data_IF_014557739511
#
_entry.id   IF_014557739511
#
_cell.length_a   1.000
_cell.length_b   1.000
_cell.length_c   1.000
_cell.angle_alpha   90.00
_cell.angle_beta   90.00
_cell.angle_gamma   90.00
#
_symmetry.space_group_name_H-M   'P 1'
#
loop_
_entity.id
_entity.type
_entity.pdbx_description
1 polymer ?
#
# COMPACT_ATOMS: atom_id res chain seq x y z
N UNK A 1 -24.10 -1.29 -11.30
CA UNK A 1 -24.14 -2.50 -12.41
C UNK A 1 -23.32 -3.08 -12.50
N UNK A 2 -23.09 -4.59 -11.20
CA UNK A 2 -22.06 -5.57 -10.82
C UNK A 2 -21.23 -5.89 -12.39
N UNK A 3 -20.24 -5.51 -12.56
CA UNK A 3 -19.15 -5.68 -13.50
C UNK A 3 -19.20 -7.34 -13.60
N UNK A 4 -19.34 -8.25 -14.53
CA UNK A 4 -18.98 -9.10 -14.36
C UNK A 4 -17.96 -9.88 -14.27
N UNK A 5 -17.01 -9.61 -14.07
CA UNK A 5 -15.40 -10.29 -13.93
C UNK A 5 -15.70 -11.24 -14.52
N UNK A 6 -15.25 -11.81 -15.81
CA UNK A 6 -14.81 -13.15 -16.57
C UNK A 6 -14.01 -13.66 -15.77
N UNK A 7 -14.31 -15.03 -15.49
CA UNK A 7 -13.67 -15.67 -14.91
C UNK A 7 -12.48 -16.00 -15.66
N UNK A 8 -11.35 -15.90 -14.85
CA UNK A 8 -10.13 -16.64 -15.31
C UNK A 8 -10.18 -17.57 -15.69
N UNK A 9 -8.75 -18.27 -16.67
CA UNK A 9 -9.50 -19.73 -17.22
C UNK A 9 -8.88 -20.34 -16.02
N UNK A 10 -9.38 -21.50 -16.38
CA UNK A 10 -8.91 -22.94 -15.21
C UNK A 10 -7.24 -23.15 -15.06
N UNK A 11 -6.36 -22.89 -13.86
CA UNK A 11 -5.29 -23.21 -13.98
C UNK A 11 -4.61 -24.67 -13.30
N UNK A 12 -3.87 -25.55 -14.11
CA UNK A 12 -3.20 -26.38 -12.85
C UNK A 12 -3.02 -26.49 -12.15
N UNK A 13 -3.33 -27.19 -11.23
CA UNK A 13 -2.53 -27.31 -9.91
C UNK A 13 -0.88 -28.09 -10.09
N UNK A 14 0.14 -27.23 -9.31
CA UNK A 14 1.56 -28.03 -9.55
C UNK A 14 1.72 -29.16 -8.64
N UNK A 15 2.23 -30.61 -8.79
CA UNK A 15 2.75 -31.45 -7.43
C UNK A 15 3.88 -30.33 -6.68
N UNK A 16 3.94 -31.10 -5.58
CA UNK A 16 4.41 -30.65 -4.57
C UNK A 16 6.30 -31.28 -4.97
N UNK A 17 7.13 -30.09 -4.71
CA UNK A 17 8.60 -30.59 -4.92
C UNK A 17 9.55 -31.24 -3.89
N UNK A 18 10.17 -31.88 -3.77
CA UNK A 18 11.31 -31.89 -2.60
C UNK A 18 11.72 -30.39 -1.98
N UNK A 19 11.90 -29.41 -2.89
CA UNK A 19 12.69 -28.57 -2.69
C UNK A 19 11.46 -27.24 -1.79
N UNK A 20 10.05 -27.34 -2.80
CA UNK A 20 8.85 -26.46 -1.57
C UNK A 20 8.82 -27.13 -0.10
N UNK A 21 8.63 -28.76 -0.21
CA UNK A 21 8.54 -28.84 0.94
C UNK A 21 9.96 -29.30 1.86
N UNK A 22 11.08 -28.95 1.50
CA UNK A 22 12.20 -28.33 2.59
C UNK A 22 12.30 -27.09 2.84
N UNK A 23 11.54 -26.27 1.93
CA UNK A 23 11.52 -24.50 2.36
C UNK A 23 10.50 -24.42 3.20
N UNK A 24 8.91 -25.36 3.20
CA UNK A 24 8.15 -24.97 4.18
C UNK A 24 8.55 -26.03 5.58
N UNK A 25 9.29 -26.87 5.71
CA UNK A 25 10.06 -27.77 6.67
C UNK A 25 10.99 -26.66 7.65
N UNK A 26 11.44 -26.59 6.76
CA UNK A 26 12.65 -25.48 7.60
C UNK A 26 11.87 -23.69 8.27
N UNK A 27 10.81 -23.60 7.48
CA UNK A 27 10.14 -22.54 8.11
C UNK A 27 9.18 -22.99 9.01
N UNK A 28 8.83 -24.06 9.48
CA UNK A 28 8.49 -24.46 10.27
C UNK A 28 9.27 -24.02 11.79
N UNK A 29 8.81 -23.89 13.20
CA UNK A 29 8.95 -23.18 14.42
C UNK A 29 9.44 -24.73 15.06
N UNK A 30 9.88 -25.20 15.34
CA UNK A 30 10.57 -26.38 16.25
C UNK A 30 10.04 -26.28 17.49
N UNK A 31 9.04 -25.22 18.35
CA UNK A 31 8.96 -25.10 19.51
C UNK A 31 7.17 -25.63 19.50
N UNK A 32 6.66 -25.55 18.39
CA UNK A 32 5.14 -25.85 18.09
C UNK A 32 4.65 -27.19 18.92
N UNK A 33 3.92 -27.24 20.05
CA UNK A 33 2.99 -28.56 20.67
C UNK A 33 2.79 -29.59 19.58
N UNK A 34 3.09 -30.88 19.92
CA UNK A 34 2.68 -32.14 18.99
C UNK A 34 1.42 -31.92 18.97
N UNK A 35 0.87 -33.23 17.83
CA UNK A 35 -0.61 -33.48 17.72
C UNK A 35 -0.67 -34.55 18.72
N UNK A 36 -2.11 -35.24 18.73
CA UNK A 36 -1.95 -36.29 19.40
C UNK A 36 -1.63 -37.50 19.09
N UNK A 37 -0.97 -37.79 17.66
CA UNK A 37 0.42 -39.07 17.01
C UNK A 37 1.49 -38.64 17.74
N UNK A 38 2.27 -37.62 19.00
CA UNK A 38 3.17 -37.07 19.31
C UNK A 38 4.42 -36.99 18.79
N UNK A 39 4.33 -36.83 17.10
CA UNK A 39 5.20 -36.49 16.03
C UNK A 39 5.66 -34.97 16.11
N UNK A 40 6.55 -34.84 16.09
CA UNK A 40 7.35 -33.12 16.55
C UNK A 40 8.17 -32.81 15.37
N UNK A 41 8.29 -31.47 14.96
CA UNK A 41 9.25 -31.08 14.19
C UNK A 41 10.72 -31.65 14.04
N UNK A 42 10.96 -31.73 15.45
CA UNK A 42 12.57 -32.43 15.50
C UNK A 42 12.44 -33.74 14.75
N UNK A 43 11.57 -34.57 14.98
CA UNK A 43 10.96 -36.02 14.31
C UNK A 43 10.64 -35.98 12.77
N UNK A 44 10.46 -34.67 12.45
CA UNK A 44 10.19 -34.57 10.76
C UNK A 44 11.20 -33.55 9.89
N UNK A 45 11.95 -32.73 10.54
CA UNK A 45 13.34 -32.67 9.88
C UNK A 45 14.29 -33.60 10.09
N UNK A 46 14.39 -35.03 11.03
CA UNK A 46 15.35 -35.59 10.93
C UNK A 46 15.24 -37.15 9.72
N UNK A 47 13.54 -37.22 9.83
CA UNK A 47 13.01 -38.13 8.95
C UNK A 47 12.74 -37.92 7.28
N UNK A 48 12.43 -36.53 7.10
CA UNK A 48 12.24 -35.97 5.39
C UNK A 48 12.79 -35.92 4.59
N UNK A 49 14.35 -35.50 4.80
CA UNK A 49 15.18 -35.03 4.00
C UNK A 49 15.70 -36.79 3.18
N UNK A 50 15.31 -38.12 4.20
CA UNK A 50 15.62 -39.22 3.80
C UNK A 50 14.91 -39.24 2.02
N UNK A 51 15.34 -39.35 1.69
CA UNK A 51 15.30 -39.57 -0.14
C UNK A 51 13.82 -40.29 -0.16
N UNK A 52 13.82 -41.51 0.28
CA UNK A 52 12.98 -42.50 0.05
C UNK A 52 11.61 -42.41 0.67
N UNK A 53 11.90 -41.33 1.82
CA UNK A 53 10.84 -40.59 3.01
C UNK A 53 10.30 -39.73 2.68
N UNK A 54 10.94 -38.84 1.66
CA UNK A 54 10.50 -37.76 0.76
C UNK A 54 9.63 -38.31 -0.56
N UNK A 55 9.88 -38.98 -1.05
CA UNK A 55 9.14 -39.13 -1.75
C UNK A 55 7.63 -39.76 -2.09
N UNK A 56 7.77 -40.22 -1.26
CA UNK A 56 6.26 -41.36 -0.45
C UNK A 56 5.42 -40.30 0.18
N UNK A 57 6.38 -39.12 0.87
CA UNK A 57 5.46 -37.98 1.70
C UNK A 57 4.95 -37.22 0.98
N UNK A 58 5.74 -36.79 -0.16
CA UNK A 58 5.36 -36.27 -1.72
C UNK A 58 4.02 -36.99 -2.40
N UNK A 59 3.83 -37.76 -2.44
CA UNK A 59 3.19 -39.06 -2.83
C UNK A 59 1.74 -38.80 -2.26
N UNK A 60 1.69 -38.71 -1.16
CA UNK A 60 0.25 -38.63 0.12
C UNK A 60 0.38 -37.40 0.11
N UNK A 61 0.89 -36.50 -0.08
CA UNK A 61 0.51 -35.05 0.10
C UNK A 61 -0.04 -34.32 -1.09
N UNK A 62 0.00 -34.63 -2.09
CA UNK A 62 -0.61 -34.74 -3.51
C UNK A 62 -1.93 -35.38 -3.63
N UNK A 63 -1.98 -36.31 -3.18
CA UNK A 63 -3.68 -37.09 -2.85
C UNK A 63 -4.22 -36.07 -2.29
N UNK A 64 -3.67 -35.79 -0.92
CA UNK A 64 -4.46 -35.14 0.56
C UNK A 64 -4.54 -33.62 -0.59
N UNK A 65 -4.39 -33.45 -1.51
CA UNK A 65 -4.74 -32.28 -2.15
C UNK A 65 -6.48 -32.53 -2.86
N UNK A 66 -6.57 -34.09 -3.96
CA UNK A 66 -7.62 -34.95 -3.85
C UNK A 66 -8.75 -35.11 -3.41
N UNK A 67 -8.59 -35.09 -2.19
CA UNK A 67 -9.45 -35.20 -1.22
C UNK A 67 -9.79 -34.76 -0.28
N UNK A 68 -10.58 -33.88 0.67
CA UNK A 68 -11.43 -32.59 1.28
C UNK A 68 -10.59 -33.00 2.46
N UNK A 69 -9.47 -32.39 3.08
CA UNK A 69 -8.95 -32.30 4.29
C UNK A 69 -9.77 -31.79 5.70
N UNK A 70 -10.37 -32.94 6.02
CA UNK A 70 -10.73 -32.71 7.97
C UNK A 70 -9.73 -32.87 8.24
N UNK A 71 -9.75 -31.15 8.79
CA UNK A 71 -8.88 -30.50 10.07
C UNK A 71 -7.43 -31.37 10.41
N UNK A 72 -6.85 -31.56 9.69
CA UNK A 72 -5.16 -32.26 9.98
C UNK A 72 -4.86 -30.89 11.04
N UNK A 73 -4.67 -31.47 12.20
CA UNK A 73 -4.15 -30.75 13.62
C UNK A 73 -3.17 -31.26 13.96
N UNK A 74 -2.45 -32.33 13.33
CA UNK A 74 -1.05 -32.81 13.81
C UNK A 74 -0.26 -32.44 12.97
N UNK A 75 1.72 -32.74 13.47
CA UNK A 75 2.59 -32.27 12.70
C UNK A 75 2.93 -32.51 11.28
N UNK A 76 2.74 -33.40 10.38
CA UNK A 76 1.97 -34.11 9.46
C UNK A 76 1.27 -33.24 8.85
N UNK A 77 0.12 -32.57 9.44
CA UNK A 77 -0.79 -32.18 8.80
C UNK A 77 -0.20 -30.65 8.37
N UNK A 78 0.27 -29.92 9.88
CA UNK A 78 0.53 -28.71 9.66
C UNK A 78 1.78 -28.59 8.16
N UNK A 79 2.55 -29.15 8.54
CA UNK A 79 3.72 -29.10 7.42
C UNK A 79 2.92 -29.71 5.93
N UNK A 80 1.71 -30.32 5.63
CA UNK A 80 0.97 -30.44 4.43
C UNK A 80 0.87 -29.08 4.28
N UNK A 81 -0.37 -28.33 5.22
CA UNK A 81 -1.13 -27.24 5.10
C UNK A 81 -0.02 -26.15 4.83
N UNK A 82 1.47 -25.87 5.43
CA UNK A 82 2.26 -25.37 4.91
C UNK A 82 2.88 -25.43 3.73
N UNK A 83 3.08 -26.48 3.04
CA UNK A 83 3.66 -26.71 1.86
C UNK A 83 1.74 -25.92 0.78
N UNK A 84 1.01 -26.53 0.95
CA UNK A 84 -0.15 -25.68 0.09
C UNK A 84 -0.11 -24.39 0.21
N UNK A 85 0.42 -23.34 1.50
CA UNK A 85 -0.04 -22.22 1.87
C UNK A 85 1.47 -21.86 0.69
N UNK A 86 2.41 -22.21 0.66
CA UNK A 86 3.64 -22.15 -0.14
C UNK A 86 3.17 -22.42 -1.53
N UNK A 87 2.76 -23.15 -2.17
CA UNK A 87 2.14 -23.25 -3.16
C UNK A 87 1.09 -22.32 -3.90
N UNK A 88 0.37 -21.98 -2.82
CA UNK A 88 -0.75 -20.91 -3.45
C UNK A 88 -0.69 -19.51 -3.76
N UNK A 89 0.98 -19.49 -2.59
CA UNK A 89 1.55 -17.83 -2.39
C UNK A 89 2.34 -17.81 -3.55
N UNK A 90 3.08 -18.63 -4.03
CA UNK A 90 3.94 -18.52 -5.69
C UNK A 90 2.86 -18.75 -6.40
N UNK A 91 1.82 -19.38 -7.09
CA UNK A 91 0.70 -19.29 -8.00
C UNK A 91 -0.24 -17.84 -8.20
N UNK A 92 -0.74 -17.80 -6.96
CA UNK A 92 -1.12 -16.08 -6.99
C UNK A 92 0.01 -14.66 -7.02
N UNK A 93 1.00 -15.34 -6.30
CA UNK A 93 1.99 -13.89 -6.66
C UNK A 93 2.50 -14.01 -8.40
N UNK A 94 2.66 -14.89 -8.76
CA UNK A 94 2.97 -15.15 -10.52
C UNK A 94 1.76 -14.95 -11.46
N UNK A 95 0.80 -15.28 -10.45
CA UNK A 95 -0.57 -14.64 -11.91
C UNK A 95 -1.19 -13.18 -11.41
N UNK A 96 -0.47 -12.47 -9.86
CA UNK A 96 -0.53 -11.09 -9.84
C UNK A 96 -2.28 -11.11 -9.29
N UNK A 97 -2.53 -12.25 -8.52
CA UNK A 97 -3.64 -12.20 -8.35
C UNK A 97 -4.08 -11.85 -6.65
N UNK A 98 -3.01 -11.00 -5.96
CA UNK A 98 -2.67 -10.40 -4.88
C UNK A 98 -2.26 -8.80 -4.85
N UNK A 99 -3.37 -7.89 -4.38
CA UNK A 99 -2.07 -6.75 -5.02
C UNK A 99 -0.97 -6.31 -4.17
N UNK A 100 0.30 -6.33 -4.96
CA UNK A 100 1.66 -6.08 -4.80
C UNK A 100 1.86 -5.70 -2.83
N UNK A 101 0.93 -4.75 -2.67
CA UNK A 101 1.07 -4.21 -1.12
C UNK A 101 0.92 -5.48 -0.31
N UNK A 102 -0.29 -6.14 -0.56
CA UNK A 102 -0.71 -7.16 0.43
C UNK A 102 0.11 -8.51 0.72
N UNK A 103 1.23 -8.75 -0.30
CA UNK A 103 2.08 -9.75 -0.82
C UNK A 103 3.52 -10.06 0.67
N UNK A 104 3.64 -8.42 0.58
CA UNK A 104 4.56 -8.46 1.49
C UNK A 104 5.30 -9.75 2.99
N UNK A 105 4.14 -9.64 3.52
CA UNK A 105 4.34 -11.24 4.41
C UNK A 105 4.34 -12.54 3.80
N UNK A 106 4.15 -12.46 2.53
CA UNK A 106 4.71 -13.98 1.88
C UNK A 106 5.96 -14.10 1.23
N UNK A 107 6.47 -12.71 1.23
CA UNK A 107 7.90 -12.53 0.85
C UNK A 107 8.74 -12.63 2.05
N UNK A 108 8.56 -12.75 3.03
CA UNK A 108 8.76 -12.49 4.32
C UNK A 108 9.69 -10.72 4.43
N UNK A 109 9.04 -10.03 3.62
CA UNK A 109 9.40 -8.36 3.29
C UNK A 109 8.21 -7.78 4.82
N UNK A 110 9.06 -6.68 5.39
CA UNK A 110 8.42 -5.63 6.46
C UNK A 110 7.35 -4.79 5.91
N UNK A 111 6.82 -4.30 6.31
CA UNK A 111 6.15 -3.45 5.13
C UNK A 111 6.04 -1.97 6.15
N UNK A 112 6.89 -1.14 5.35
CA UNK A 112 6.42 0.54 6.68
C UNK A 112 5.75 1.56 5.73
N UNK A 113 4.74 2.42 6.51
CA UNK A 113 3.86 3.32 5.97
C UNK A 113 4.32 4.69 6.39
N UNK A 114 4.04 5.62 5.90
CA UNK A 114 3.89 6.91 6.18
C UNK A 114 3.02 7.76 5.67
N UNK A 115 2.06 8.19 6.63
CA UNK A 115 0.82 9.09 6.09
C UNK A 115 1.34 10.53 6.28
N UNK A 116 0.44 11.15 5.06
CA UNK A 116 1.05 12.34 5.30
C UNK A 116 -0.71 13.49 5.18
N UNK A 117 -0.63 14.25 5.38
CA UNK A 117 -1.69 15.59 4.87
C UNK A 117 -1.20 16.77 4.56
N UNK A 118 -2.54 17.41 3.65
CA UNK A 118 -2.03 18.75 2.92
C UNK A 118 -2.59 19.65 3.86
N UNK A 119 -1.79 20.73 4.50
CA UNK A 119 -2.49 21.59 4.90
C UNK A 119 -3.70 22.73 3.83
N UNK A 120 -4.48 22.89 4.75
CA UNK A 120 -5.86 23.55 4.05
C UNK A 120 -6.18 23.21 3.14
N UNK A 121 -6.06 22.12 2.26
CA UNK A 121 -6.15 21.80 0.98
C UNK A 121 -6.64 22.45 -0.27
N UNK A 122 -8.08 22.93 0.22
CA UNK A 122 -9.31 23.50 -0.31
C UNK A 122 -8.66 25.38 -0.37
N UNK A 123 -8.32 25.74 0.58
CA UNK A 123 -8.18 26.91 0.45
C UNK A 123 -6.70 27.71 -0.26
N UNK A 124 -6.04 26.22 -0.07
CA UNK A 124 -4.24 26.51 -0.65
C UNK A 124 -3.81 26.55 -2.00
N UNK A 125 -5.61 26.11 -2.47
CA UNK A 125 -4.94 25.81 -4.54
C UNK A 125 -4.84 27.30 -5.10
N UNK A 126 -3.15 27.38 -5.53
CA UNK A 126 -3.48 28.32 -6.35
C UNK A 126 -3.93 28.76 -7.88
N UNK A 127 -5.13 29.94 -8.18
CA UNK A 127 -6.21 29.53 -8.76
C UNK A 127 -4.96 29.48 -10.26
N UNK A 128 -4.06 30.60 -10.63
CA UNK A 128 -2.91 30.63 -11.85
C UNK A 128 -2.65 29.34 -11.77
N UNK A 129 -1.75 28.49 -10.82
CA UNK A 129 -1.48 27.27 -10.97
C UNK A 129 -2.38 26.18 -12.01
N UNK A 130 -3.85 26.46 -10.65
CA UNK A 130 -4.92 25.26 -11.60
C UNK A 130 -4.90 25.73 -12.89
N UNK A 131 -5.44 26.77 -13.16
CA UNK A 131 -5.98 27.28 -14.91
C UNK A 131 -4.71 27.05 -15.80
N UNK A 132 -3.17 27.11 -15.40
CA UNK A 132 -2.39 26.94 -15.81
C UNK A 132 -2.17 25.02 -16.26
N UNK A 133 -2.42 24.26 -15.11
CA UNK A 133 -3.07 22.85 -15.32
C UNK A 133 -3.85 22.05 -15.87
N UNK A 134 -4.90 22.94 -16.24
CA UNK A 134 -5.80 22.92 -17.26
C UNK A 134 -5.88 23.26 -18.31
N UNK A 135 -5.06 24.34 -18.74
CA UNK A 135 -4.71 24.13 -20.07
C UNK A 135 -3.88 23.46 -20.72
N UNK A 136 -2.78 22.85 -20.16
CA UNK A 136 -1.44 22.02 -20.06
C UNK A 136 -1.98 20.71 -20.32
N UNK A 137 -3.53 20.26 -19.60
CA UNK A 137 -3.91 19.08 -19.79
C UNK A 137 -4.83 18.71 -21.16
N UNK A 138 -4.76 20.01 -21.79
CA UNK A 138 -5.52 19.99 -22.85
C UNK A 138 -7.19 20.11 -22.75
N UNK A 139 -7.59 20.75 -21.53
CA UNK A 139 -9.09 21.42 -21.36
C UNK A 139 -9.14 22.52 -22.51
N UNK A 140 -10.45 22.84 -23.29
CA UNK A 140 -10.44 24.04 -24.59
C UNK A 140 -10.70 24.92 -24.12
N UNK A 141 -10.11 26.14 -24.34
CA UNK A 141 -9.64 27.47 -23.82
C UNK A 141 -11.30 27.93 -23.21
N UNK A 142 -12.31 27.78 -23.94
CA UNK A 142 -13.44 28.53 -23.12
C UNK A 142 -13.80 27.93 -21.69
N UNK A 143 -14.11 26.00 -21.67
CA UNK A 143 -13.64 25.53 -20.51
C UNK A 143 -12.51 26.37 -19.24
N UNK A 144 -11.49 26.45 -19.86
CA UNK A 144 -10.41 27.32 -18.74
C UNK A 144 -11.16 28.80 -18.30
N UNK A 145 -11.81 29.81 -19.37
CA UNK A 145 -11.85 31.01 -19.27
C UNK A 145 -13.59 30.68 -18.38
N UNK A 146 -14.53 29.62 -18.15
CA UNK A 146 -15.32 29.50 -17.74
C UNK A 146 -14.83 29.51 -16.20
N UNK A 147 -14.09 28.30 -15.86
CA UNK A 147 -13.46 28.47 -14.68
C UNK A 147 -12.54 29.39 -13.76
N UNK A 148 -11.53 30.32 -14.51
CA UNK A 148 -10.98 31.17 -14.73
C UNK A 148 -12.50 32.52 -13.83
N UNK A 149 -12.96 32.58 -14.61
CA UNK A 149 -14.14 33.58 -14.12
C UNK A 149 -14.84 33.21 -13.06
N UNK A 150 -15.04 31.64 -13.26
CA UNK A 150 -15.59 30.82 -11.13
C UNK A 150 -14.73 30.78 -10.26
N UNK A 151 -13.25 30.88 -10.45
CA UNK A 151 -12.56 31.31 -9.54
C UNK A 151 -11.62 32.36 -8.94
N UNK A 152 -11.71 33.77 -10.26
CA UNK A 152 -11.16 34.88 -9.94
C UNK A 152 -12.02 35.91 -9.18
N UNK A 153 -11.35 36.78 -8.45
CA UNK A 153 -12.66 37.94 -8.18
C UNK A 153 -13.73 37.45 -7.40
N UNK A 154 -13.74 36.23 -6.55
CA UNK A 154 -14.33 36.62 -5.82
C UNK A 154 -14.37 36.86 -3.96
N UNK A 155 -15.44 37.12 -3.63
CA UNK A 155 -15.40 37.48 -2.12
C UNK A 155 -15.91 36.63 -1.73
N UNK A 156 -15.95 36.26 0.45
CA UNK A 156 -16.39 35.93 0.11
C UNK A 156 -17.00 36.15 2.58
N UNK A 157 -17.75 35.97 2.85
CA UNK A 157 -18.31 36.30 4.06
C UNK A 157 -18.90 35.57 4.62
N UNK A 158 -18.57 35.57 6.13
CA UNK A 158 -19.22 34.79 6.82
C UNK A 158 -20.67 35.09 7.88
N UNK A 159 -21.58 34.39 7.44
CA UNK A 159 -22.74 34.79 8.51
C UNK A 159 -23.09 33.75 9.57
N UNK A 160 -22.94 34.32 10.47
CA UNK A 160 -23.11 33.76 12.21
C UNK A 160 -25.00 34.29 12.78
N UNK A 161 -25.92 33.48 12.59
CA UNK A 161 -26.98 34.02 13.79
C UNK A 161 -27.13 35.15 12.81
N UNK A 162 -26.99 36.80 13.13
CA UNK A 162 -27.12 38.14 12.91
C UNK A 162 -25.91 38.87 13.09
N UNK A 163 -24.98 37.96 12.98
CA UNK A 163 -23.44 38.36 12.65
C UNK A 163 -23.28 38.49 10.96
N UNK A 164 -22.69 38.87 10.53
CA UNK A 164 -22.38 39.48 9.39
C UNK A 164 -20.41 39.69 9.29
N UNK A 165 -19.62 39.11 8.78
CA UNK A 165 -18.44 39.54 8.58
C UNK A 165 -18.24 40.86 7.02
N UNK A 166 -17.03 41.47 7.37
CA UNK A 166 -16.79 42.14 6.09
C UNK A 166 -16.14 41.42 5.30
N UNK A 167 -16.69 41.50 3.93
CA UNK A 167 -16.24 40.59 2.19
C UNK A 167 -14.54 40.72 2.53
N UNK A 168 -14.29 39.51 2.55
CA UNK A 168 -12.85 39.23 2.34
C UNK A 168 -12.38 38.62 0.75
N UNK A 169 -11.66 39.27 0.19
CA UNK A 169 -11.12 39.09 -1.29
C UNK A 169 -10.82 37.26 -1.44
N UNK A 170 -10.93 36.71 -2.45
CA UNK A 170 -10.68 35.35 -2.02
C UNK A 170 -9.65 34.93 -3.70
N UNK A 171 -8.28 35.09 -3.13
CA UNK A 171 -7.39 35.32 -4.12
C UNK A 171 -7.10 33.64 -4.27
N UNK A 172 -6.84 32.85 -3.74
CA UNK A 172 -6.90 31.70 -3.61
C UNK A 172 -7.99 30.33 -3.03
N UNK A 173 -7.55 29.26 -3.57
CA UNK A 173 -8.43 28.03 -3.19
C UNK A 173 -9.71 28.02 -4.04
N UNK A 174 -10.59 26.92 -3.50
CA UNK A 174 -11.76 26.83 -4.07
C UNK A 174 -12.67 26.34 -2.83
N UNK A 175 -13.92 26.98 -3.52
CA UNK A 175 -15.13 27.19 -2.37
C UNK A 175 -16.03 25.76 -1.65
N UNK A 176 -15.17 25.64 -0.53
CA UNK A 176 -16.02 24.32 0.51
C UNK A 176 -17.39 24.22 -0.36
N UNK A 177 -17.93 23.09 -0.03
CA UNK A 177 -19.25 22.65 -0.07
C UNK A 177 -19.31 22.50 -1.76
N UNK A 178 -18.66 23.32 -2.52
CA UNK A 178 -18.95 23.28 -4.09
C UNK A 178 -18.67 21.92 -4.49
N UNK A 179 -19.81 21.13 -5.30
CA UNK A 179 -19.61 19.58 -6.27
C UNK A 179 -18.36 20.05 -7.25
N UNK A 180 -17.67 21.28 -7.35
CA UNK A 180 -17.11 21.29 -8.35
C UNK A 180 -15.59 21.57 -7.83
N UNK A 181 -15.40 21.39 -6.38
CA UNK A 181 -14.14 21.45 -5.06
C UNK A 181 -13.52 20.36 -5.53
N UNK A 182 -14.33 19.07 -5.52
CA UNK A 182 -12.98 17.94 -5.49
C UNK A 182 -12.57 18.09 -6.63
N UNK A 183 -13.80 18.25 -7.47
CA UNK A 183 -12.64 17.71 -9.13
C UNK A 183 -12.17 18.63 -9.81
N UNK A 184 -11.84 19.76 -8.84
CA UNK A 184 -11.09 20.79 -9.34
C UNK A 184 -9.69 20.83 -8.64
N UNK A 185 -9.68 20.25 -7.29
CA UNK A 185 -8.35 19.73 -6.39
C UNK A 185 -7.81 18.48 -6.83
N UNK A 186 -8.81 17.17 -7.15
CA UNK A 186 -8.56 16.53 -7.88
C UNK A 186 -7.22 16.31 -9.21
N UNK A 187 -7.56 17.44 -9.54
CA UNK A 187 -7.07 18.22 -11.34
C UNK A 187 -5.63 18.99 -10.52
N UNK A 188 -5.90 19.55 -10.22
CA UNK A 188 -4.73 20.00 -9.30
C UNK A 188 -3.58 19.28 -8.65
N UNK A 189 -3.67 18.77 -7.65
CA UNK A 189 -2.95 16.83 -7.98
C UNK A 189 -2.65 15.84 -8.78
N UNK A 190 -3.13 15.43 -9.66
CA UNK A 190 -2.78 15.13 -10.68
C UNK A 190 -1.42 15.35 -11.06
N UNK A 191 -0.81 16.09 -11.73
CA UNK A 191 0.66 16.44 -12.20
C UNK A 191 1.50 16.07 -10.62
N UNK A 192 0.90 16.22 -9.79
CA UNK A 192 2.22 15.89 -8.49
C UNK A 192 2.18 14.09 -8.48
N UNK A 193 1.28 13.70 -8.72
CA UNK A 193 0.73 11.96 -8.32
C UNK A 193 1.62 11.62 -9.25
N UNK A 194 1.05 11.46 -10.28
CA UNK A 194 1.80 11.03 -11.73
C UNK A 194 3.51 11.35 -11.82
N UNK A 195 4.07 12.46 -11.55
CA UNK A 195 5.32 12.88 -11.31
C UNK A 195 5.92 12.00 -10.23
N UNK A 196 5.06 12.12 -9.26
CA UNK A 196 5.57 11.05 -8.26
C UNK A 196 5.51 9.50 -8.63
N UNK A 197 4.58 9.15 -9.12
CA UNK A 197 4.14 7.57 -9.73
C UNK A 197 5.30 7.22 -10.40
N UNK A 198 5.80 8.15 -11.17
CA UNK A 198 6.58 7.68 -12.04
C UNK A 198 8.39 7.49 -11.72
N UNK A 199 8.49 8.41 -10.70
CA UNK A 199 9.85 8.38 -9.89
C UNK A 199 9.89 7.19 -8.74
N UNK A 200 8.86 6.91 -8.42
CA UNK A 200 8.41 5.45 -7.32
C UNK A 200 8.82 4.35 -7.92
N UNK A 201 7.77 4.24 -9.31
CA UNK A 201 8.28 3.23 -10.16
C UNK A 201 9.75 2.36 -10.24
N UNK A 202 10.64 3.47 -10.02
CA UNK A 202 12.00 2.66 -10.23
C UNK A 202 12.31 2.73 -8.81
N UNK A 203 11.97 2.81 -7.56
CA UNK A 203 12.36 2.40 -6.51
C UNK A 203 12.01 1.98 -5.09
N UNK A 204 10.61 1.04 -5.94
CA UNK A 204 9.66 0.06 -5.13
C UNK A 204 9.19 0.89 -4.27
N UNK A 205 8.89 2.05 -4.37
CA UNK A 205 7.95 2.94 -3.43
C UNK A 205 6.50 2.95 -4.27
N UNK A 206 5.43 2.79 -3.23
CA UNK A 206 3.85 3.10 -3.67
C UNK A 206 3.12 4.20 -2.84
N UNK A 207 2.81 4.84 -3.66
CA UNK A 207 1.67 5.94 -2.95
C UNK A 207 0.05 6.03 -3.40
N UNK A 208 -0.41 5.94 -2.33
CA UNK A 208 -2.03 6.11 -2.02
C UNK A 208 -2.07 7.28 -1.86
N UNK A 209 -3.06 8.33 -2.43
CA UNK A 209 -3.54 9.24 -2.21
C UNK A 209 -5.34 9.54 -2.72
N UNK A 210 -5.89 10.05 -1.43
CA UNK A 210 -7.26 10.82 -2.04
C UNK A 210 -7.50 11.66 -0.86
N UNK A 211 -7.63 12.71 -2.15
CA UNK A 211 -7.58 14.26 -1.86
C UNK A 211 -6.74 15.08 -1.09
N UNK A 212 -6.35 15.07 0.29
CA UNK A 212 -5.53 15.88 0.94
C UNK A 212 -4.78 14.57 1.94
N UNK A 213 -5.07 13.70 1.95
CA UNK A 213 -4.93 12.56 2.79
C UNK A 213 -3.73 11.78 1.85
N UNK A 214 -2.56 11.18 1.98
CA UNK A 214 -1.53 10.47 1.22
C UNK A 214 -1.03 9.63 1.98
N UNK A 215 -0.36 8.14 1.79
CA UNK A 215 0.08 7.33 1.97
C UNK A 215 1.34 6.94 1.32
N UNK A 216 2.43 6.52 2.13
CA UNK A 216 3.72 6.21 1.22
C UNK A 216 3.88 4.58 1.74
N UNK A 217 4.58 3.34 0.98
CA UNK A 217 4.24 2.55 1.80
C UNK A 217 5.64 1.90 0.89
N UNK A 218 6.22 1.35 1.73
CA UNK A 218 7.87 0.74 0.96
C UNK A 218 7.74 -0.54 1.96
N UNK A 219 8.41 -1.45 1.18
CA UNK A 219 8.80 -2.97 1.17
C UNK A 219 9.97 -3.56 1.19
N UNK A 220 10.79 -4.02 2.01
CA UNK A 220 12.44 -4.59 2.33
C UNK A 220 12.32 -5.86 3.19
N UNK A 221 13.27 -5.97 3.49
CA UNK A 221 13.78 -7.12 4.15
C UNK A 221 13.58 -7.47 5.86
N UNK A 222 14.22 -5.82 6.22
CA UNK A 222 14.28 -5.43 7.60
C UNK A 222 13.52 -4.34 7.59
N UNK A 223 13.23 -3.84 9.16
CA UNK A 223 12.53 -1.98 8.76
C UNK A 223 13.65 -1.18 8.65
N UNK A 224 14.83 -1.55 9.14
CA UNK A 224 15.76 -0.49 9.00
C UNK A 224 15.98 -0.54 7.60
N UNK A 225 15.55 -1.08 6.67
CA UNK A 225 16.03 -0.94 4.92
C UNK A 225 14.93 -0.35 4.71
N UNK A 226 13.64 -0.08 5.05
CA UNK A 226 12.89 0.96 4.88
C UNK A 226 13.18 1.62 4.83
N UNK A 227 13.55 2.47 6.29
CA UNK A 227 13.30 3.71 6.38
C UNK A 227 14.33 4.91 5.44
N UNK A 228 15.99 4.58 4.80
CA UNK A 228 16.11 5.36 3.66
C UNK A 228 15.24 5.53 2.22
N UNK A 229 14.10 4.78 1.54
CA UNK A 229 13.70 4.65 0.84
C UNK A 229 12.35 5.78 0.92
N UNK A 230 11.75 5.34 2.41
CA UNK A 230 10.99 6.18 2.72
C UNK A 230 10.83 7.86 3.12
N UNK A 231 12.48 7.79 3.56
CA UNK A 231 12.83 9.31 4.39
C UNK A 231 13.19 9.54 2.61
N UNK A 232 13.51 9.35 1.81
CA UNK A 232 13.83 9.97 0.52
C UNK A 232 12.46 10.00 -0.32
N UNK A 233 11.47 9.13 -0.34
CA UNK A 233 9.94 9.52 -1.36
C UNK A 233 9.48 10.43 -0.38
N UNK A 234 9.34 10.37 1.14
CA UNK A 234 8.67 11.61 1.65
C UNK A 234 9.43 13.06 1.10
N UNK A 235 10.83 13.38 1.17
CA UNK A 235 11.92 14.11 0.53
C UNK A 235 10.84 14.64 -0.89
N UNK A 236 10.90 13.48 -1.88
CA UNK A 236 10.49 14.26 -2.81
C UNK A 236 8.88 14.17 -3.09
N UNK A 237 8.28 13.73 -2.18
CA UNK A 237 6.53 14.31 -2.50
C UNK A 237 6.50 15.72 -1.37
N UNK A 238 7.32 16.03 -0.44
CA UNK A 238 6.95 17.15 0.06
C UNK A 238 7.92 18.41 -1.13
N UNK A 239 8.80 18.01 -2.19
CA UNK A 239 9.27 19.30 -3.35
C UNK A 239 8.78 19.34 -4.05
N UNK A 240 7.64 17.92 -4.38
CA UNK A 240 6.67 18.30 -5.50
C UNK A 240 5.05 18.98 -5.02
N UNK A 241 5.49 19.10 -3.27
CA UNK A 241 3.92 19.91 -3.44
C UNK A 241 4.60 21.05 -3.11
N UNK A 242 5.68 21.50 -2.43
CA UNK A 242 6.16 22.75 -2.36
C UNK A 242 5.85 23.33 -3.63
N UNK A 243 6.76 22.67 -5.02
CA UNK A 243 7.12 23.28 -5.92
C UNK A 243 5.50 23.58 -6.32
N UNK A 244 4.23 23.32 -5.92
CA UNK A 244 2.92 23.31 -6.46
C UNK A 244 2.53 24.72 -5.61
N UNK A 245 3.02 24.91 -4.64
CA UNK A 245 2.56 25.59 -3.68
C UNK A 245 1.33 24.92 -2.91
N UNK A 246 1.74 23.83 -2.22
CA UNK A 246 0.84 23.48 -1.57
C UNK A 246 2.01 23.10 -0.14
N UNK A 247 1.18 22.53 0.93
CA UNK A 247 2.00 22.92 2.22
C UNK A 247 1.94 21.22 3.17
N UNK A 248 2.64 20.58 3.17
CA UNK A 248 2.42 19.23 4.33
C UNK A 248 2.35 19.67 5.42
N UNK A 249 1.48 18.96 5.96
CA UNK A 249 1.18 18.65 7.79
C UNK A 249 2.18 17.90 8.23
N UNK A 250 3.60 18.29 8.92
CA UNK A 250 4.58 17.68 9.07
C UNK A 250 4.24 17.27 10.50
N UNK A 251 3.72 17.83 11.37
CA UNK A 251 3.22 17.54 12.54
C UNK A 251 2.21 16.27 12.69
N UNK A 252 1.37 16.21 11.24
CA UNK A 252 0.18 15.17 11.74
C UNK A 252 0.75 14.07 10.79
N UNK A 253 1.68 13.79 10.50
CA UNK A 253 2.48 12.33 9.34
C UNK A 253 2.84 11.50 10.70
N UNK A 254 1.88 10.86 10.50
CA UNK A 254 2.66 9.26 11.11
C UNK A 254 3.09 8.17 10.61
N UNK A 255 3.80 7.38 11.41
CA UNK A 255 4.50 6.13 10.82
C UNK A 255 4.07 5.00 11.40
N UNK A 256 3.77 3.56 10.38
CA UNK A 256 3.41 2.49 10.93
C UNK A 256 3.93 0.91 10.26
N UNK A 257 4.85 0.21 11.17
CA UNK A 257 5.78 -1.08 11.03
C UNK A 257 4.44 -2.00 11.10
N UNK A 258 4.11 -2.99 10.08
CA UNK A 258 3.28 -4.04 9.81
C UNK A 258 4.42 -4.98 9.80
N UNK A 259 4.56 -5.93 10.58
CA UNK A 259 5.38 -6.58 10.76
C UNK A 259 4.82 -8.73 11.01
N UNK A 260 4.98 -9.55 10.51
CA UNK A 260 4.52 -10.66 11.07
C UNK A 260 4.83 -11.62 12.00
N UNK A 261 5.76 -10.89 12.73
CA UNK A 261 6.45 -11.86 13.95
C UNK A 261 6.41 -10.05 14.90
N UNK A 262 6.08 -10.83 16.19
CA UNK A 262 6.07 -10.26 17.12
C UNK A 262 7.49 -9.40 17.92
N UNK A 263 8.05 -8.76 16.79
CA UNK A 263 9.37 -7.65 17.19
C UNK A 263 8.67 -6.41 17.67
N UNK A 264 8.71 -5.98 18.97
CA UNK A 264 8.78 -5.07 20.25
C UNK A 264 9.52 -3.93 19.30
N UNK A 265 10.11 -3.54 18.46
CA UNK A 265 11.11 -2.51 17.62
C UNK A 265 9.91 -1.90 16.90
N UNK A 266 9.60 -0.56 17.52
CA UNK A 266 9.19 0.70 17.47
C UNK A 266 10.35 1.20 16.94
N UNK A 267 10.77 1.21 15.67
CA UNK A 267 11.60 1.97 15.02
C UNK A 267 10.96 3.38 14.73
N UNK A 268 11.55 4.30 15.20
CA UNK A 268 10.95 5.75 14.44
C UNK A 268 11.64 6.23 13.20
N UNK A 269 10.98 6.93 12.45
CA UNK A 269 11.89 7.72 11.32
C UNK A 269 11.96 9.08 11.52
N UNK A 270 13.25 9.61 11.72
CA UNK A 270 13.60 11.01 11.49
C UNK A 270 13.20 11.48 9.82
N UNK A 271 12.41 12.48 10.09
CA UNK A 271 12.03 13.22 8.60
C UNK A 271 12.95 14.49 8.83
N UNK A 272 13.77 14.92 8.46
CA UNK A 272 14.85 15.94 8.25
C UNK A 272 14.46 17.57 8.36
N UNK A 273 13.12 17.48 8.67
CA UNK A 273 12.06 18.92 8.50
C UNK A 273 12.28 19.80 9.97
N UNK A 274 12.42 21.22 9.79
CA UNK A 274 12.36 21.85 10.82
C UNK A 274 10.96 22.14 11.01
N UNK A 275 9.82 22.46 11.66
CA UNK A 275 8.34 22.60 11.60
C UNK A 275 8.82 24.35 11.31
N UNK A 276 8.12 24.51 10.39
CA UNK A 276 7.92 26.27 9.99
C UNK A 276 7.21 27.01 11.27
N UNK A 277 8.22 28.05 11.37
CA UNK A 277 8.31 29.38 12.08
C UNK A 277 7.18 30.22 11.72
#
# INVERSE_FOLDING_TARGET
>A
MPSTLDPSPERDWLPFSRKGMMDALLACSSRSAPGPDHITWSHLKRTLPIEDVTEKFLAIADACIKVRPIVLLNTLGKLIKKMISTCLQFDCAKHEVFHPNQLGWAKGLKTSVIMFDIAQFFPSLNHEMLLGILAKQGFPAHVCQFFASYLVGRGMRYLWNSFSSNLRLTDMGVGQGSALSPILSALYLAPVIWLFEWWAAHVGCNVLSYVNDGTLIVQCKTLEDNLPPLREAYKIMFNLFDAFGLVMEHNKSELFHFTWQCDNANLGIVLDFEPFC
#
